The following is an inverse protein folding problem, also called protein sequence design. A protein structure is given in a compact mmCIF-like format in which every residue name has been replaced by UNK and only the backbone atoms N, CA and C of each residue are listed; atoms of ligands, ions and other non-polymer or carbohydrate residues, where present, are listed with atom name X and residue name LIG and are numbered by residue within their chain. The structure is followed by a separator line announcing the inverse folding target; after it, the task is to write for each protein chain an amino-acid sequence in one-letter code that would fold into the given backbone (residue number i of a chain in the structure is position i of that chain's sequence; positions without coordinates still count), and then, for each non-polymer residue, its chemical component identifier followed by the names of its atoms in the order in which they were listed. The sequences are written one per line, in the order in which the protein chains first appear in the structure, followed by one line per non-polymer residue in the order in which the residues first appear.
data_IF_789985283826
#
_entry.id   IF_789985283826
#
_cell.length_a   1.000
_cell.length_b   1.000
_cell.length_c   1.000
_cell.angle_alpha   90.00
_cell.angle_beta   90.00
_cell.angle_gamma   90.00
#
_symmetry.space_group_name_H-M   'P 1'
#
loop_
_entity.id
_entity.type
_entity.pdbx_description
1 polymer ?
2 non-polymer ?
3 non-polymer ?
4 non-polymer ?
5 non-polymer ?
6 water ?
#
# COMPACT_ATOMS: atom_id res chain seq x y z
N UNK A 1 -26.84 -0.70 -11.13
CA UNK A 1 -26.02 -0.97 -12.35
C UNK A 1 -25.18 -2.25 -12.18
N UNK A 2 -24.93 -2.98 -13.27
CA UNK A 2 -24.10 -4.17 -13.18
C UNK A 2 -22.64 -3.79 -13.35
N UNK A 3 -21.87 -3.99 -12.28
CA UNK A 3 -20.45 -3.64 -12.27
C UNK A 3 -19.56 -4.83 -11.99
N UNK A 4 -18.49 -4.99 -12.78
CA UNK A 4 -17.52 -6.07 -12.55
C UNK A 4 -16.25 -5.42 -12.03
N UNK A 5 -15.64 -6.02 -11.02
CA UNK A 5 -14.41 -5.51 -10.43
C UNK A 5 -13.33 -6.61 -10.58
N UNK A 6 -12.22 -6.30 -11.27
CA UNK A 6 -11.13 -7.25 -11.47
C UNK A 6 -10.11 -7.10 -10.33
N UNK A 7 -10.02 -8.13 -9.49
CA UNK A 7 -9.08 -8.11 -8.39
C UNK A 7 -9.76 -7.97 -7.04
N UNK A 8 -9.52 -8.92 -6.15
CA UNK A 8 -10.13 -8.88 -4.82
C UNK A 8 -9.15 -8.55 -3.71
N UNK A 9 -8.28 -7.58 -3.96
CA UNK A 9 -7.34 -7.16 -2.93
C UNK A 9 -7.97 -6.04 -2.10
N UNK A 10 -7.14 -5.26 -1.39
CA UNK A 10 -7.64 -4.15 -0.59
C UNK A 10 -8.50 -3.19 -1.43
N UNK A 11 -8.02 -2.86 -2.62
CA UNK A 11 -8.75 -1.93 -3.49
C UNK A 11 -10.01 -2.56 -4.07
N UNK A 12 -9.82 -3.70 -4.75
CA UNK A 12 -10.95 -4.36 -5.36
C UNK A 12 -12.09 -4.72 -4.42
N UNK A 13 -11.76 -5.30 -3.27
CA UNK A 13 -12.80 -5.69 -2.33
C UNK A 13 -13.47 -4.47 -1.70
N UNK A 14 -12.68 -3.47 -1.33
CA UNK A 14 -13.22 -2.23 -0.76
C UNK A 14 -14.27 -1.63 -1.72
N UNK A 15 -13.88 -1.41 -2.97
CA UNK A 15 -14.79 -0.82 -3.97
C UNK A 15 -15.96 -1.73 -4.32
N UNK A 16 -15.70 -3.03 -4.44
CA UNK A 16 -16.79 -3.95 -4.76
C UNK A 16 -17.87 -3.92 -3.72
N UNK A 17 -17.47 -3.93 -2.45
CA UNK A 17 -18.45 -3.90 -1.38
C UNK A 17 -19.12 -2.52 -1.32
N UNK A 18 -18.33 -1.46 -1.47
CA UNK A 18 -18.90 -0.10 -1.48
C UNK A 18 -19.99 0.03 -2.54
N UNK A 19 -19.66 -0.39 -3.75
CA UNK A 19 -20.61 -0.28 -4.84
C UNK A 19 -21.75 -1.30 -4.84
N UNK A 20 -21.66 -2.32 -3.98
CA UNK A 20 -22.67 -3.39 -3.94
C UNK A 20 -23.94 -3.07 -3.16
N UNK A 21 -23.97 -1.91 -2.54
CA UNK A 21 -25.12 -1.49 -1.75
C UNK A 21 -26.27 -1.14 -2.67
N UNK A 22 -25.98 -0.47 -3.78
CA UNK A 22 -27.03 -0.08 -4.69
C UNK A 22 -26.77 -0.47 -6.15
N UNK A 23 -25.77 -1.32 -6.35
CA UNK A 23 -25.44 -1.80 -7.68
C UNK A 23 -25.24 -3.32 -7.59
N UNK A 24 -25.22 -3.99 -8.75
CA UNK A 24 -25.05 -5.44 -8.83
C UNK A 24 -23.58 -5.70 -9.15
N UNK A 25 -22.84 -6.08 -8.12
CA UNK A 25 -21.41 -6.28 -8.23
C UNK A 25 -20.90 -7.71 -8.33
N UNK A 26 -19.97 -7.92 -9.24
CA UNK A 26 -19.33 -9.21 -9.40
C UNK A 26 -17.83 -8.96 -9.32
N UNK A 27 -17.18 -9.56 -8.33
CA UNK A 27 -15.75 -9.41 -8.16
C UNK A 27 -15.06 -10.61 -8.78
N UNK A 28 -14.05 -10.35 -9.60
CA UNK A 28 -13.32 -11.40 -10.27
C UNK A 28 -11.92 -11.56 -9.72
N UNK A 29 -11.49 -12.80 -9.54
CA UNK A 29 -10.13 -13.01 -9.06
C UNK A 29 -9.65 -14.32 -9.65
N UNK A 30 -8.34 -14.56 -9.55
CA UNK A 30 -7.77 -15.81 -10.06
C UNK A 30 -7.44 -16.76 -8.90
N UNK A 31 -7.75 -16.38 -7.67
CA UNK A 31 -7.50 -17.23 -6.50
C UNK A 31 -8.83 -17.77 -5.99
N UNK A 32 -9.01 -19.10 -6.08
CA UNK A 32 -10.25 -19.76 -5.62
C UNK A 32 -10.59 -19.45 -4.17
N UNK A 33 -9.57 -19.34 -3.34
CA UNK A 33 -9.77 -19.05 -1.93
C UNK A 33 -10.51 -17.73 -1.70
N UNK A 34 -10.11 -16.69 -2.44
CA UNK A 34 -10.76 -15.38 -2.28
C UNK A 34 -12.18 -15.42 -2.78
N UNK A 35 -12.41 -16.09 -3.90
CA UNK A 35 -13.75 -16.19 -4.45
C UNK A 35 -14.69 -16.89 -3.47
N UNK A 36 -14.27 -18.03 -2.92
CA UNK A 36 -15.14 -18.74 -1.98
C UNK A 36 -15.38 -17.96 -0.70
N UNK A 37 -14.35 -17.25 -0.23
CA UNK A 37 -14.52 -16.46 0.98
C UNK A 37 -15.57 -15.39 0.74
N UNK A 38 -15.36 -14.59 -0.31
CA UNK A 38 -16.32 -13.54 -0.63
C UNK A 38 -17.73 -14.12 -0.83
N UNK A 39 -17.87 -15.19 -1.59
CA UNK A 39 -19.21 -15.76 -1.82
C UNK A 39 -19.85 -16.25 -0.52
N UNK A 40 -19.06 -16.36 0.53
CA UNK A 40 -19.63 -16.79 1.80
C UNK A 40 -19.65 -15.68 2.86
N UNK A 41 -19.52 -14.43 2.42
CA UNK A 41 -19.57 -13.31 3.34
C UNK A 41 -18.34 -13.10 4.20
N UNK A 42 -17.19 -13.57 3.75
CA UNK A 42 -15.97 -13.44 4.51
C UNK A 42 -14.93 -12.63 3.75
N UNK A 43 -14.29 -11.71 4.46
CA UNK A 43 -13.26 -10.84 3.89
C UNK A 43 -11.89 -11.54 3.93
N UNK A 44 -11.18 -11.57 2.79
CA UNK A 44 -9.85 -12.20 2.68
C UNK A 44 -8.79 -11.40 3.43
N UNK A 45 -9.13 -10.16 3.77
CA UNK A 45 -8.16 -9.32 4.49
C UNK A 45 -8.80 -8.71 5.71
N UNK A 46 -7.98 -8.28 6.67
CA UNK A 46 -8.50 -7.65 7.88
C UNK A 46 -8.90 -6.23 7.58
N UNK A 47 -10.16 -5.91 7.84
CA UNK A 47 -10.67 -4.58 7.61
C UNK A 47 -12.01 -4.55 8.32
N UNK A 48 -12.05 -3.76 9.39
CA UNK A 48 -13.25 -3.63 10.21
C UNK A 48 -14.54 -3.35 9.44
N UNK A 49 -14.49 -2.39 8.52
CA UNK A 49 -15.70 -2.04 7.77
C UNK A 49 -16.12 -3.08 6.72
N UNK A 50 -15.17 -3.63 5.98
CA UNK A 50 -15.53 -4.64 4.98
C UNK A 50 -16.16 -5.83 5.71
N UNK A 51 -15.55 -6.24 6.82
CA UNK A 51 -16.08 -7.37 7.58
C UNK A 51 -17.48 -7.05 8.05
N UNK A 52 -17.68 -5.81 8.50
CA UNK A 52 -19.00 -5.42 8.99
C UNK A 52 -20.03 -5.38 7.85
N UNK A 53 -19.64 -4.83 6.71
CA UNK A 53 -20.59 -4.76 5.61
C UNK A 53 -20.96 -6.16 5.08
N UNK A 54 -19.96 -7.02 4.89
CA UNK A 54 -20.25 -8.35 4.37
C UNK A 54 -21.20 -9.10 5.30
N UNK A 55 -20.99 -8.92 6.60
CA UNK A 55 -21.80 -9.58 7.61
C UNK A 55 -23.16 -8.97 7.88
N UNK A 56 -23.29 -7.65 7.87
CA UNK A 56 -24.58 -7.06 8.22
C UNK A 56 -25.32 -6.17 7.24
N UNK A 57 -24.78 -5.94 6.05
CA UNK A 57 -25.46 -5.07 5.10
C UNK A 57 -26.12 -5.83 3.96
N UNK A 58 -27.15 -5.22 3.35
CA UNK A 58 -27.86 -5.80 2.19
C UNK A 58 -26.93 -5.54 1.00
N UNK A 59 -26.15 -6.53 0.59
CA UNK A 59 -25.22 -6.30 -0.52
C UNK A 59 -25.55 -7.17 -1.72
N UNK A 60 -25.39 -6.61 -2.91
CA UNK A 60 -25.62 -7.39 -4.11
C UNK A 60 -24.21 -7.66 -4.62
N UNK A 61 -23.57 -8.67 -4.04
CA UNK A 61 -22.20 -8.98 -4.40
C UNK A 61 -21.90 -10.46 -4.48
N UNK A 62 -21.15 -10.86 -5.49
CA UNK A 62 -20.74 -12.25 -5.62
C UNK A 62 -19.36 -12.27 -6.26
N UNK A 63 -18.65 -13.38 -6.14
CA UNK A 63 -17.32 -13.49 -6.70
C UNK A 63 -17.29 -14.65 -7.69
N UNK A 64 -16.36 -14.59 -8.65
CA UNK A 64 -16.25 -15.66 -9.61
C UNK A 64 -14.85 -15.75 -10.20
N UNK A 65 -14.51 -16.93 -10.73
CA UNK A 65 -13.22 -17.15 -11.37
C UNK A 65 -13.46 -17.00 -12.86
N UNK A 66 -14.74 -17.01 -13.23
CA UNK A 66 -15.13 -16.91 -14.63
C UNK A 66 -15.06 -15.45 -15.16
N UNK A 67 -13.84 -15.02 -15.47
CA UNK A 67 -13.58 -13.69 -16.00
C UNK A 67 -14.48 -13.25 -17.14
N UNK A 68 -14.49 -14.05 -18.19
CA UNK A 68 -15.29 -13.73 -19.37
C UNK A 68 -16.77 -13.60 -19.08
N UNK A 69 -17.31 -14.44 -18.20
CA UNK A 69 -18.75 -14.36 -17.92
C UNK A 69 -19.09 -13.07 -17.19
N UNK A 70 -18.20 -12.68 -16.27
CA UNK A 70 -18.39 -11.46 -15.49
C UNK A 70 -18.25 -10.21 -16.38
N UNK A 71 -17.20 -10.16 -17.19
CA UNK A 71 -16.97 -9.00 -18.04
C UNK A 71 -17.96 -8.82 -19.18
N UNK A 72 -18.52 -9.92 -19.68
CA UNK A 72 -19.47 -9.84 -20.78
C UNK A 72 -20.75 -9.13 -20.35
N UNK A 73 -21.17 -9.44 -19.12
CA UNK A 73 -22.39 -8.92 -18.52
C UNK A 73 -22.30 -7.49 -17.94
N UNK A 74 -21.09 -7.03 -17.66
CA UNK A 74 -20.86 -5.73 -17.05
C UNK A 74 -21.18 -4.47 -17.87
N UNK A 75 -21.61 -3.42 -17.17
CA UNK A 75 -21.89 -2.12 -17.79
C UNK A 75 -20.67 -1.25 -17.59
N UNK A 76 -19.93 -1.54 -16.52
CA UNK A 76 -18.70 -0.84 -16.19
C UNK A 76 -17.79 -1.91 -15.61
N UNK A 77 -16.51 -1.82 -15.91
CA UNK A 77 -15.54 -2.74 -15.33
C UNK A 77 -14.44 -1.94 -14.64
N UNK A 78 -14.22 -2.27 -13.37
CA UNK A 78 -13.21 -1.58 -12.59
C UNK A 78 -12.03 -2.53 -12.45
N UNK A 79 -10.85 -2.04 -12.81
CA UNK A 79 -9.63 -2.84 -12.75
C UNK A 79 -8.79 -2.48 -11.53
N UNK A 80 -8.62 -3.45 -10.64
CA UNK A 80 -7.86 -3.28 -9.41
C UNK A 80 -6.85 -4.42 -9.22
N UNK A 81 -6.15 -4.79 -10.29
CA UNK A 81 -5.15 -5.86 -10.20
C UNK A 81 -3.77 -5.29 -9.81
N UNK A 82 -2.81 -6.17 -9.50
CA UNK A 82 -1.49 -5.65 -9.12
C UNK A 82 -0.73 -4.82 -10.15
N UNK A 83 0.13 -3.92 -9.66
CA UNK A 83 1.04 -3.15 -10.52
C UNK A 83 2.36 -3.06 -9.77
N UNK A 84 3.11 -4.15 -9.80
CA UNK A 84 4.41 -4.22 -9.13
C UNK A 84 5.50 -3.47 -9.86
N UNK A 85 6.44 -2.91 -9.10
CA UNK A 85 7.58 -2.25 -9.76
C UNK A 85 8.59 -3.38 -10.02
N UNK A 86 9.13 -3.45 -11.24
CA UNK A 86 10.08 -4.50 -11.63
C UNK A 86 11.44 -3.85 -11.79
N UNK A 87 12.39 -4.23 -10.93
CA UNK A 87 13.73 -3.64 -10.97
C UNK A 87 14.50 -3.90 -12.26
N UNK A 88 14.21 -5.02 -12.93
CA UNK A 88 14.92 -5.35 -14.16
C UNK A 88 14.56 -4.39 -15.29
N UNK A 89 13.27 -4.12 -15.46
CA UNK A 89 12.84 -3.23 -16.53
C UNK A 89 12.79 -1.75 -16.12
N UNK A 90 13.16 -1.45 -14.88
CA UNK A 90 13.13 -0.06 -14.37
C UNK A 90 11.70 0.53 -14.56
N UNK A 91 10.65 -0.23 -14.25
CA UNK A 91 9.29 0.26 -14.48
C UNK A 91 8.25 -0.66 -13.86
N UNK A 92 6.99 -0.21 -13.81
CA UNK A 92 5.92 -1.05 -13.31
C UNK A 92 5.74 -2.18 -14.33
N UNK A 93 5.39 -3.38 -13.85
CA UNK A 93 5.07 -4.49 -14.74
C UNK A 93 3.54 -4.38 -14.81
N UNK A 94 3.03 -3.92 -15.95
CA UNK A 94 1.59 -3.70 -16.12
C UNK A 94 0.85 -4.85 -16.79
N UNK A 95 1.43 -6.03 -16.76
CA UNK A 95 0.81 -7.18 -17.43
C UNK A 95 -0.56 -7.57 -16.88
N UNK A 96 -0.73 -7.48 -15.55
CA UNK A 96 -2.01 -7.86 -14.93
C UNK A 96 -3.15 -6.89 -15.23
N UNK A 97 -2.80 -5.67 -15.56
CA UNK A 97 -3.82 -4.68 -15.91
C UNK A 97 -4.12 -4.90 -17.41
N UNK A 98 -3.07 -5.02 -18.21
CA UNK A 98 -3.25 -5.22 -19.65
C UNK A 98 -3.98 -6.49 -19.99
N UNK A 99 -3.69 -7.56 -19.25
CA UNK A 99 -4.39 -8.79 -19.51
C UNK A 99 -5.89 -8.58 -19.25
N UNK A 100 -6.25 -7.85 -18.20
CA UNK A 100 -7.67 -7.61 -17.96
C UNK A 100 -8.31 -6.73 -19.07
N UNK A 101 -7.61 -5.69 -19.50
CA UNK A 101 -8.16 -4.81 -20.55
C UNK A 101 -8.48 -5.67 -21.80
N UNK A 102 -7.50 -6.49 -22.19
CA UNK A 102 -7.67 -7.35 -23.35
C UNK A 102 -8.90 -8.26 -23.22
N UNK A 103 -9.03 -8.95 -22.08
CA UNK A 103 -10.15 -9.85 -21.83
C UNK A 103 -11.48 -9.08 -21.88
N UNK A 104 -11.55 -7.92 -21.21
CA UNK A 104 -12.79 -7.15 -21.22
C UNK A 104 -13.15 -6.70 -22.65
N UNK A 105 -12.18 -6.18 -23.38
CA UNK A 105 -12.49 -5.71 -24.72
C UNK A 105 -12.90 -6.83 -25.67
N UNK A 106 -12.38 -8.04 -25.48
CA UNK A 106 -12.73 -9.15 -26.37
C UNK A 106 -14.16 -9.66 -26.20
N UNK A 107 -14.81 -9.38 -25.09
CA UNK A 107 -16.17 -9.87 -24.89
C UNK A 107 -17.20 -8.79 -24.56
N UNK A 108 -16.76 -7.55 -24.50
CA UNK A 108 -17.69 -6.47 -24.18
C UNK A 108 -17.41 -5.26 -25.04
N UNK A 109 -18.40 -4.89 -25.85
CA UNK A 109 -18.26 -3.79 -26.80
C UNK A 109 -18.85 -2.44 -26.36
N UNK A 110 -19.39 -2.39 -25.14
CA UNK A 110 -20.01 -1.16 -24.70
C UNK A 110 -19.51 -0.60 -23.37
N UNK A 111 -19.11 -1.47 -22.46
CA UNK A 111 -18.64 -1.01 -21.16
C UNK A 111 -17.38 -0.15 -21.17
N UNK A 112 -17.33 0.84 -20.29
CA UNK A 112 -16.13 1.66 -20.19
C UNK A 112 -15.27 1.00 -19.13
N UNK A 113 -13.96 0.96 -19.35
CA UNK A 113 -13.09 0.33 -18.36
C UNK A 113 -12.46 1.40 -17.49
N UNK A 114 -12.58 1.22 -16.18
CA UNK A 114 -12.04 2.18 -15.23
C UNK A 114 -10.89 1.57 -14.41
N UNK A 115 -9.68 2.09 -14.58
CA UNK A 115 -8.54 1.58 -13.83
C UNK A 115 -8.36 2.27 -12.47
N UNK A 116 -8.34 1.46 -11.39
CA UNK A 116 -8.13 1.96 -10.04
C UNK A 116 -6.68 1.65 -9.62
N UNK A 117 -6.10 0.63 -10.24
CA UNK A 117 -4.71 0.27 -9.96
C UNK A 117 -3.82 1.46 -10.29
N UNK A 118 -2.83 1.73 -9.45
CA UNK A 118 -1.88 2.83 -9.68
C UNK A 118 -1.07 2.48 -10.93
N UNK A 119 -1.00 3.41 -11.86
CA UNK A 119 -0.33 3.16 -13.13
C UNK A 119 0.67 4.22 -13.52
N UNK A 120 1.50 3.92 -14.56
CA UNK A 120 2.50 4.90 -15.00
C UNK A 120 1.82 6.13 -15.60
N UNK A 121 2.50 7.26 -15.52
CA UNK A 121 1.94 8.45 -16.13
C UNK A 121 2.10 8.20 -17.62
N UNK A 122 1.01 8.38 -18.37
CA UNK A 122 1.02 8.15 -19.81
C UNK A 122 0.46 6.76 -20.16
N UNK A 123 0.10 5.97 -19.15
CA UNK A 123 -0.41 4.64 -19.41
C UNK A 123 -1.77 4.60 -20.10
N UNK A 124 -2.72 5.43 -19.66
CA UNK A 124 -4.03 5.42 -20.33
C UNK A 124 -3.82 5.70 -21.83
N UNK A 125 -3.04 6.74 -22.11
CA UNK A 125 -2.78 7.14 -23.48
C UNK A 125 -2.10 6.02 -24.24
N UNK A 126 -1.15 5.34 -23.59
CA UNK A 126 -0.47 4.23 -24.25
C UNK A 126 -1.43 3.06 -24.52
N UNK A 127 -2.30 2.77 -23.55
CA UNK A 127 -3.26 1.68 -23.69
C UNK A 127 -4.32 1.98 -24.73
N UNK A 128 -4.72 3.24 -24.81
CA UNK A 128 -5.73 3.66 -25.78
C UNK A 128 -5.18 3.50 -27.19
N UNK A 129 -3.87 3.71 -27.36
CA UNK A 129 -3.28 3.53 -28.68
C UNK A 129 -3.03 2.06 -29.02
N UNK A 130 -2.63 1.28 -28.01
CA UNK A 130 -2.35 -0.15 -28.16
C UNK A 130 -3.61 -0.93 -28.52
N UNK A 131 -4.71 -0.62 -27.84
CA UNK A 131 -5.98 -1.29 -28.05
C UNK A 131 -6.92 -0.53 -28.97
N UNK A 132 -6.46 0.61 -29.45
CA UNK A 132 -7.21 1.41 -30.39
C UNK A 132 -8.66 1.67 -29.99
N UNK A 133 -8.84 2.28 -28.82
CA UNK A 133 -10.16 2.62 -28.30
C UNK A 133 -10.00 3.77 -27.30
N UNK A 134 -11.10 4.41 -26.93
CA UNK A 134 -11.02 5.50 -25.94
C UNK A 134 -11.78 5.07 -24.68
N UNK A 135 -12.22 3.81 -24.66
CA UNK A 135 -13.01 3.26 -23.55
C UNK A 135 -12.22 2.87 -22.29
N UNK A 136 -11.09 3.54 -22.06
CA UNK A 136 -10.24 3.26 -20.92
C UNK A 136 -9.94 4.57 -20.17
N UNK A 137 -10.32 4.64 -18.90
CA UNK A 137 -10.05 5.84 -18.12
C UNK A 137 -9.42 5.46 -16.78
N UNK A 138 -8.85 6.45 -16.09
CA UNK A 138 -8.20 6.25 -14.78
C UNK A 138 -8.92 7.05 -13.69
N UNK A 139 -9.05 6.45 -12.51
CA UNK A 139 -9.64 7.11 -11.36
C UNK A 139 -8.73 6.63 -10.24
N UNK A 140 -7.80 7.47 -9.80
CA UNK A 140 -6.88 7.03 -8.73
C UNK A 140 -7.54 6.57 -7.45
N UNK A 141 -6.85 5.71 -6.72
CA UNK A 141 -7.37 5.23 -5.44
C UNK A 141 -6.51 5.78 -4.30
N UNK A 142 -7.12 6.32 -3.25
CA UNK A 142 -6.35 6.91 -2.15
C UNK A 142 -6.49 6.20 -0.80
N UNK A 143 -7.23 5.10 -0.75
CA UNK A 143 -7.45 4.38 0.53
C UNK A 143 -6.18 3.88 1.20
N UNK A 144 -6.24 3.72 2.52
CA UNK A 144 -5.13 3.19 3.30
C UNK A 144 -5.49 1.78 3.77
N UNK A 145 -4.52 0.86 3.75
CA UNK A 145 -4.79 -0.48 4.23
C UNK A 145 -5.20 -0.35 5.72
N UNK A 146 -6.12 -1.19 6.14
CA UNK A 146 -6.71 -1.22 7.49
C UNK A 146 -7.85 -0.22 7.58
N UNK A 147 -8.01 0.61 6.54
CA UNK A 147 -9.11 1.59 6.47
C UNK A 147 -9.58 1.62 5.02
N UNK A 148 -9.51 0.45 4.37
CA UNK A 148 -9.84 0.31 2.96
C UNK A 148 -11.23 0.81 2.55
N UNK A 149 -12.26 0.36 3.26
CA UNK A 149 -13.61 0.77 2.94
C UNK A 149 -13.89 2.11 3.65
N UNK A 150 -13.40 2.25 4.87
CA UNK A 150 -13.59 3.50 5.61
C UNK A 150 -13.18 4.70 4.75
N UNK A 151 -12.00 4.62 4.11
CA UNK A 151 -11.51 5.73 3.28
C UNK A 151 -12.33 5.99 2.04
N UNK A 152 -13.16 5.04 1.62
CA UNK A 152 -14.01 5.31 0.47
C UNK A 152 -15.39 5.72 0.94
N UNK A 153 -15.65 5.55 2.23
CA UNK A 153 -16.92 6.02 2.83
C UNK A 153 -16.70 7.51 3.18
N UNK A 154 -15.46 7.86 3.54
CA UNK A 154 -15.04 9.23 3.90
C UNK A 154 -13.80 9.62 3.08
N UNK A 155 -13.95 9.74 1.75
CA UNK A 155 -12.80 10.10 0.89
C UNK A 155 -12.37 11.55 0.94
N UNK A 156 -11.07 11.76 0.80
CA UNK A 156 -10.46 13.10 0.75
C UNK A 156 -10.98 13.81 -0.52
N UNK A 157 -11.02 13.06 -1.63
CA UNK A 157 -11.56 13.56 -2.90
C UNK A 157 -11.78 12.41 -3.86
N UNK A 158 -12.49 12.70 -4.96
CA UNK A 158 -12.76 11.73 -6.01
C UNK A 158 -12.24 12.32 -7.30
N UNK A 159 -11.48 11.54 -8.06
CA UNK A 159 -10.90 11.99 -9.33
C UNK A 159 -11.14 10.93 -10.40
N UNK A 160 -11.63 11.35 -11.57
CA UNK A 160 -11.85 10.44 -12.70
C UNK A 160 -11.35 11.17 -13.95
N UNK A 161 -10.66 10.45 -14.85
CA UNK A 161 -10.15 11.07 -16.06
C UNK A 161 -11.20 11.04 -17.20
N UNK A 162 -11.04 11.98 -18.12
CA UNK A 162 -11.92 12.16 -19.27
C UNK A 162 -11.06 12.99 -20.24
N UNK A 163 -11.10 12.70 -21.54
CA UNK A 163 -10.35 13.51 -22.50
C UNK A 163 -11.36 14.33 -23.32
N UNK A 164 -10.97 15.52 -23.74
CA UNK A 164 -11.86 16.41 -24.48
C UNK A 164 -12.55 15.77 -25.70
N UNK A 165 -11.81 14.96 -26.46
CA UNK A 165 -12.42 14.30 -27.61
C UNK A 165 -12.87 12.87 -27.42
N UNK A 166 -13.19 12.47 -26.18
CA UNK A 166 -13.68 11.12 -25.94
C UNK A 166 -15.12 11.07 -26.42
N UNK A 167 -15.60 9.86 -26.71
CA UNK A 167 -16.97 9.69 -27.15
C UNK A 167 -17.95 10.10 -26.04
N UNK A 168 -19.16 10.53 -26.42
CA UNK A 168 -20.17 10.94 -25.44
C UNK A 168 -20.44 9.87 -24.38
N UNK A 169 -20.34 8.61 -24.79
CA UNK A 169 -20.56 7.49 -23.86
C UNK A 169 -19.44 7.41 -22.81
N UNK A 170 -18.20 7.45 -23.24
CA UNK A 170 -17.09 7.39 -22.30
C UNK A 170 -17.11 8.61 -21.37
N UNK A 171 -17.41 9.78 -21.91
CA UNK A 171 -17.49 10.97 -21.06
C UNK A 171 -18.63 10.81 -20.06
N UNK A 172 -19.77 10.31 -20.51
CA UNK A 172 -20.91 10.13 -19.59
C UNK A 172 -20.58 9.09 -18.52
N UNK A 173 -19.90 8.02 -18.90
CA UNK A 173 -19.55 6.97 -17.95
C UNK A 173 -18.53 7.52 -16.92
N UNK A 174 -17.58 8.32 -17.39
CA UNK A 174 -16.59 8.87 -16.48
C UNK A 174 -17.30 9.67 -15.39
N UNK A 175 -18.28 10.46 -15.80
CA UNK A 175 -19.05 11.26 -14.86
C UNK A 175 -19.90 10.39 -13.95
N UNK A 176 -20.61 9.43 -14.55
CA UNK A 176 -21.47 8.55 -13.75
C UNK A 176 -20.66 7.82 -12.70
N UNK A 177 -19.46 7.37 -13.06
CA UNK A 177 -18.63 6.65 -12.10
C UNK A 177 -18.21 7.57 -10.95
N UNK A 178 -17.79 8.78 -11.26
CA UNK A 178 -17.41 9.71 -10.22
C UNK A 178 -18.61 9.92 -9.29
N UNK A 179 -19.80 10.00 -9.87
CA UNK A 179 -20.96 10.22 -9.02
C UNK A 179 -21.42 8.97 -8.27
N UNK A 180 -21.06 7.78 -8.77
CA UNK A 180 -21.41 6.56 -8.04
C UNK A 180 -20.55 6.56 -6.77
N UNK A 181 -19.29 6.97 -6.92
CA UNK A 181 -18.43 7.02 -5.74
C UNK A 181 -18.91 8.11 -4.77
N UNK A 182 -19.31 9.25 -5.31
CA UNK A 182 -19.76 10.32 -4.44
C UNK A 182 -21.01 9.94 -3.66
N UNK A 183 -22.00 9.41 -4.36
CA UNK A 183 -23.25 9.04 -3.70
C UNK A 183 -23.10 7.89 -2.73
N UNK A 184 -22.12 7.03 -2.96
CA UNK A 184 -21.91 5.90 -2.06
C UNK A 184 -21.15 6.33 -0.79
N UNK A 185 -20.51 7.49 -0.84
CA UNK A 185 -19.78 7.98 0.32
C UNK A 185 -20.78 8.39 1.40
N UNK A 186 -20.38 8.37 2.66
CA UNK A 186 -21.28 8.80 3.72
C UNK A 186 -20.89 10.22 4.07
N UNK A 187 -19.74 10.62 3.56
CA UNK A 187 -19.23 11.97 3.78
C UNK A 187 -20.03 12.91 2.87
N UNK A 188 -20.43 14.04 3.39
CA UNK A 188 -21.24 15.01 2.66
C UNK A 188 -20.52 15.84 1.59
N UNK A 189 -19.44 16.52 1.98
CA UNK A 189 -18.76 17.40 1.02
C UNK A 189 -17.47 16.84 0.44
N UNK A 190 -17.61 16.01 -0.58
CA UNK A 190 -16.46 15.41 -1.22
C UNK A 190 -16.16 16.06 -2.56
N UNK A 191 -14.98 16.68 -2.70
CA UNK A 191 -14.59 17.32 -3.95
C UNK A 191 -14.49 16.27 -5.04
N UNK A 192 -15.00 16.58 -6.22
CA UNK A 192 -14.93 15.69 -7.37
C UNK A 192 -14.21 16.45 -8.50
N UNK A 193 -13.09 15.90 -8.98
CA UNK A 193 -12.33 16.52 -10.04
C UNK A 193 -12.30 15.63 -11.25
N UNK A 194 -12.54 16.23 -12.42
CA UNK A 194 -12.49 15.53 -13.69
C UNK A 194 -11.30 16.15 -14.42
N UNK A 195 -10.33 15.34 -14.82
CA UNK A 195 -9.16 15.90 -15.49
C UNK A 195 -8.62 14.92 -16.50
N UNK A 196 -7.59 15.33 -17.24
CA UNK A 196 -7.01 14.44 -18.25
C UNK A 196 -6.39 13.25 -17.55
N UNK A 197 -6.26 12.15 -18.28
CA UNK A 197 -5.67 10.93 -17.73
C UNK A 197 -4.26 11.14 -17.19
N UNK A 198 -3.40 11.78 -17.97
CA UNK A 198 -2.01 11.98 -17.52
C UNK A 198 -1.96 12.83 -16.26
N UNK A 199 -2.85 13.82 -16.16
CA UNK A 199 -2.89 14.64 -14.95
C UNK A 199 -3.34 13.76 -13.77
N UNK A 200 -4.32 12.91 -14.00
CA UNK A 200 -4.80 12.07 -12.92
C UNK A 200 -3.75 11.03 -12.49
N UNK A 201 -3.01 10.48 -13.45
CA UNK A 201 -1.98 9.47 -13.14
C UNK A 201 -0.89 10.15 -12.32
N UNK A 202 -0.57 11.39 -12.69
CA UNK A 202 0.43 12.17 -11.98
C UNK A 202 -0.03 12.47 -10.57
N UNK A 203 -1.31 12.83 -10.39
CA UNK A 203 -1.80 13.13 -9.05
C UNK A 203 -1.48 11.98 -8.11
N UNK A 204 -1.81 10.77 -8.53
CA UNK A 204 -1.57 9.62 -7.67
C UNK A 204 -0.08 9.39 -7.36
N UNK A 205 0.77 9.42 -8.39
CA UNK A 205 2.19 9.20 -8.11
C UNK A 205 2.80 10.35 -7.30
N UNK A 206 2.43 11.60 -7.60
CA UNK A 206 2.98 12.73 -6.85
C UNK A 206 2.43 12.78 -5.42
N UNK A 207 1.21 12.28 -5.20
CA UNK A 207 0.70 12.32 -3.84
C UNK A 207 1.44 11.29 -2.99
N UNK A 208 1.56 10.07 -3.50
CA UNK A 208 2.25 9.04 -2.73
C UNK A 208 3.71 9.41 -2.55
N UNK A 209 4.31 10.05 -3.56
CA UNK A 209 5.71 10.41 -3.43
C UNK A 209 5.91 11.49 -2.36
N UNK A 210 4.91 12.36 -2.19
CA UNK A 210 4.98 13.39 -1.14
C UNK A 210 4.89 12.69 0.23
N UNK A 211 4.01 11.69 0.36
CA UNK A 211 3.92 10.97 1.63
C UNK A 211 5.26 10.28 1.92
N UNK A 212 5.91 9.73 0.89
CA UNK A 212 7.21 9.07 1.12
C UNK A 212 8.22 10.16 1.48
N UNK A 213 8.14 11.29 0.78
CA UNK A 213 9.06 12.40 1.07
C UNK A 213 8.97 12.77 2.55
N UNK A 214 7.75 12.90 3.05
CA UNK A 214 7.56 13.29 4.45
C UNK A 214 8.15 12.25 5.42
N UNK A 215 7.88 10.96 5.18
CA UNK A 215 8.41 9.93 6.06
C UNK A 215 9.92 9.95 5.96
N UNK A 216 10.43 10.05 4.74
CA UNK A 216 11.88 10.08 4.56
C UNK A 216 12.52 11.27 5.28
N UNK A 217 11.86 12.44 5.23
CA UNK A 217 12.42 13.63 5.90
C UNK A 217 12.45 13.46 7.42
N UNK A 218 11.33 13.06 8.01
CA UNK A 218 11.32 12.88 9.46
C UNK A 218 12.30 11.77 9.89
N UNK A 219 12.54 10.80 9.00
CA UNK A 219 13.52 9.73 9.31
C UNK A 219 14.96 10.26 9.24
N UNK A 220 15.22 11.22 8.35
CA UNK A 220 16.58 11.79 8.26
C UNK A 220 16.82 12.72 9.45
N UNK A 221 15.76 13.39 9.89
CA UNK A 221 15.87 14.26 11.05
C UNK A 221 16.17 13.31 12.23
N UNK A 222 15.49 12.15 12.26
CA UNK A 222 15.68 11.17 13.34
C UNK A 222 17.10 10.57 13.34
N UNK A 223 17.66 10.36 12.16
CA UNK A 223 19.02 9.84 12.03
C UNK A 223 19.94 10.87 12.67
N UNK A 224 19.70 12.14 12.35
CA UNK A 224 20.52 13.22 12.89
C UNK A 224 20.40 13.27 14.42
N UNK A 225 19.16 13.21 14.91
CA UNK A 225 18.89 13.25 16.34
C UNK A 225 19.58 12.14 17.10
N UNK A 226 19.47 10.92 16.59
CA UNK A 226 20.13 9.81 17.26
C UNK A 226 21.66 9.96 17.18
N UNK A 227 22.15 10.37 16.02
CA UNK A 227 23.62 10.51 15.88
C UNK A 227 24.20 11.58 16.79
N UNK A 228 23.45 12.63 17.03
CA UNK A 228 23.93 13.72 17.88
C UNK A 228 23.39 13.66 19.32
N UNK A 229 22.75 12.55 19.68
CA UNK A 229 22.21 12.35 21.02
C UNK A 229 21.24 13.44 21.46
N UNK A 230 20.33 13.78 20.54
CA UNK A 230 19.32 14.80 20.78
C UNK A 230 17.99 14.12 20.97
N UNK A 231 17.06 14.82 21.63
CA UNK A 231 15.72 14.27 21.87
C UNK A 231 14.87 14.48 20.61
N UNK A 232 14.67 13.41 19.85
CA UNK A 232 13.91 13.44 18.59
C UNK A 232 12.46 13.89 18.77
N UNK A 233 11.83 13.46 19.85
CA UNK A 233 10.43 13.85 20.10
C UNK A 233 10.30 15.36 20.29
N UNK A 234 11.23 15.95 21.02
CA UNK A 234 11.20 17.38 21.26
C UNK A 234 11.38 18.16 19.97
N UNK A 235 12.31 17.73 19.13
CA UNK A 235 12.52 18.42 17.87
C UNK A 235 11.29 18.29 16.93
N UNK A 236 10.78 17.07 16.81
CA UNK A 236 9.64 16.85 15.92
C UNK A 236 8.39 17.59 16.39
N UNK A 237 8.22 17.63 17.70
CA UNK A 237 7.08 18.31 18.27
C UNK A 237 7.23 19.79 17.95
N UNK A 238 8.46 20.30 18.11
CA UNK A 238 8.72 21.70 17.85
C UNK A 238 8.47 22.15 16.43
N UNK A 239 8.83 21.34 15.42
CA UNK A 239 8.56 21.78 14.06
C UNK A 239 7.11 21.50 13.67
N UNK A 240 6.53 20.42 14.21
CA UNK A 240 5.15 20.08 13.86
C UNK A 240 4.09 21.08 14.33
N UNK A 241 4.41 21.92 15.32
CA UNK A 241 3.47 22.94 15.78
C UNK A 241 3.29 24.05 14.73
N UNK A 242 4.12 24.05 13.68
CA UNK A 242 3.96 25.00 12.57
C UNK A 242 2.82 24.33 11.76
N UNK A 243 1.63 24.93 11.69
CA UNK A 243 0.57 24.20 10.96
C UNK A 243 0.78 23.99 9.47
N UNK A 244 1.85 24.57 8.93
CA UNK A 244 2.18 24.36 7.52
C UNK A 244 2.92 23.03 7.41
N UNK A 245 3.41 22.55 8.55
CA UNK A 245 4.12 21.28 8.63
C UNK A 245 3.11 20.25 9.19
N UNK A 246 2.56 20.51 10.37
CA UNK A 246 1.52 19.60 10.88
C UNK A 246 1.91 18.49 11.82
N UNK A 247 0.99 18.11 12.71
CA UNK A 247 1.27 17.06 13.68
C UNK A 247 0.91 15.63 13.24
N UNK A 248 0.80 15.41 11.94
CA UNK A 248 0.41 14.09 11.42
C UNK A 248 1.50 13.43 10.61
N UNK A 249 1.39 12.10 10.42
CA UNK A 249 2.28 11.39 9.50
C UNK A 249 3.73 11.90 9.63
N UNK A 250 4.24 11.81 10.85
CA UNK A 250 5.58 12.31 11.16
C UNK A 250 6.23 11.43 12.22
N UNK A 251 5.91 10.14 12.24
CA UNK A 251 6.47 9.23 13.24
C UNK A 251 7.66 8.43 12.64
N UNK A 252 8.87 8.62 13.18
CA UNK A 252 10.05 7.89 12.67
C UNK A 252 9.88 6.37 12.65
N UNK A 253 10.62 5.71 11.76
CA UNK A 253 10.53 4.27 11.57
C UNK A 253 11.84 3.81 10.95
N UNK A 254 11.89 2.54 10.57
CA UNK A 254 13.09 1.98 9.94
C UNK A 254 13.07 2.28 8.45
N UNK A 255 12.02 2.96 8.00
CA UNK A 255 11.89 3.31 6.58
C UNK A 255 10.45 3.26 6.11
N UNK A 256 10.12 3.90 4.98
CA UNK A 256 8.72 3.79 4.54
C UNK A 256 8.56 2.43 3.86
N UNK A 257 7.50 1.73 4.23
CA UNK A 257 7.23 0.40 3.70
C UNK A 257 5.85 0.31 3.06
N UNK A 258 5.34 -0.92 2.93
CA UNK A 258 4.05 -1.13 2.32
C UNK A 258 4.23 -1.40 0.84
N UNK A 259 3.25 -2.02 0.21
CA UNK A 259 3.33 -2.34 -1.20
C UNK A 259 3.48 -1.10 -2.08
N UNK A 260 2.79 -0.04 -1.68
CA UNK A 260 2.72 1.20 -2.40
C UNK A 260 3.81 2.29 -2.41
N UNK A 261 4.17 2.89 -1.27
CA UNK A 261 5.17 3.96 -1.34
C UNK A 261 6.50 3.52 -2.00
N UNK A 262 7.02 2.34 -1.63
CA UNK A 262 8.28 1.91 -2.26
C UNK A 262 8.26 1.85 -3.79
N UNK A 263 7.24 1.19 -4.33
CA UNK A 263 7.12 1.03 -5.77
C UNK A 263 6.68 2.28 -6.51
N UNK A 264 5.81 3.08 -5.89
CA UNK A 264 5.30 4.28 -6.56
C UNK A 264 6.37 5.39 -6.65
N UNK A 265 7.20 5.52 -5.62
CA UNK A 265 8.26 6.54 -5.69
C UNK A 265 9.21 6.13 -6.82
N UNK A 266 9.52 4.84 -6.89
CA UNK A 266 10.42 4.36 -7.94
C UNK A 266 9.82 4.57 -9.31
N UNK A 267 8.51 4.34 -9.44
CA UNK A 267 7.86 4.54 -10.72
C UNK A 267 7.90 6.02 -11.13
N UNK A 268 7.67 6.92 -10.19
CA UNK A 268 7.66 8.35 -10.56
C UNK A 268 9.06 8.72 -11.07
N UNK A 269 10.09 8.31 -10.34
CA UNK A 269 11.47 8.58 -10.75
C UNK A 269 11.67 8.11 -12.21
N UNK A 270 11.19 6.92 -12.53
CA UNK A 270 11.32 6.39 -13.88
C UNK A 270 10.57 7.26 -14.89
N UNK A 271 9.37 7.71 -14.54
CA UNK A 271 8.60 8.55 -15.45
C UNK A 271 9.27 9.89 -15.68
N UNK A 272 10.14 10.31 -14.77
CA UNK A 272 10.83 11.58 -14.97
C UNK A 272 11.84 11.44 -16.12
N UNK A 273 12.32 10.22 -16.38
CA UNK A 273 13.34 10.06 -17.42
C UNK A 273 14.47 11.07 -17.15
N UNK A 274 14.75 11.96 -18.10
CA UNK A 274 15.82 12.96 -17.93
C UNK A 274 15.32 14.38 -17.64
N UNK A 275 14.06 14.50 -17.28
CA UNK A 275 13.50 15.79 -16.91
C UNK A 275 14.27 16.17 -15.64
N UNK A 276 14.75 17.41 -15.56
CA UNK A 276 15.54 17.89 -14.42
C UNK A 276 14.89 17.80 -13.04
N UNK A 277 15.58 17.16 -12.09
CA UNK A 277 15.13 17.00 -10.71
C UNK A 277 16.27 16.41 -9.88
N UNK A 278 16.21 16.57 -8.56
CA UNK A 278 17.19 15.96 -7.67
C UNK A 278 16.47 15.41 -6.45
N UNK A 279 15.30 15.98 -6.15
CA UNK A 279 14.53 15.50 -5.00
C UNK A 279 13.86 14.16 -5.28
N UNK A 280 13.33 13.96 -6.47
CA UNK A 280 12.64 12.71 -6.72
C UNK A 280 13.56 11.50 -6.53
N UNK A 281 14.77 11.59 -7.07
CA UNK A 281 15.71 10.48 -6.93
C UNK A 281 16.15 10.36 -5.46
N UNK A 282 16.30 11.46 -4.75
CA UNK A 282 16.72 11.36 -3.33
C UNK A 282 15.69 10.72 -2.41
N UNK A 283 14.40 10.85 -2.75
CA UNK A 283 13.34 10.26 -1.91
C UNK A 283 13.47 8.74 -1.93
N UNK A 284 13.89 8.18 -3.07
CA UNK A 284 14.09 6.75 -3.19
C UNK A 284 15.40 6.35 -2.45
N UNK A 285 16.51 7.05 -2.71
CA UNK A 285 17.77 6.67 -2.05
C UNK A 285 17.75 6.87 -0.56
N UNK A 286 17.05 7.89 -0.11
CA UNK A 286 16.94 8.18 1.32
C UNK A 286 16.45 6.97 2.13
N UNK A 287 15.54 6.19 1.57
CA UNK A 287 15.03 5.03 2.29
C UNK A 287 16.17 4.00 2.50
N UNK A 288 16.99 3.79 1.47
CA UNK A 288 18.10 2.84 1.52
C UNK A 288 19.11 3.24 2.57
N UNK A 289 19.43 4.53 2.59
CA UNK A 289 20.40 5.09 3.52
C UNK A 289 19.88 5.00 4.96
N UNK A 290 18.57 5.25 5.13
CA UNK A 290 17.97 5.17 6.46
C UNK A 290 18.09 3.73 6.99
N UNK A 291 17.74 2.76 6.15
CA UNK A 291 17.81 1.34 6.52
C UNK A 291 19.22 0.90 6.91
N UNK A 292 20.20 1.31 6.12
CA UNK A 292 21.57 0.93 6.41
C UNK A 292 22.03 1.56 7.71
N UNK A 293 21.58 2.78 7.99
CA UNK A 293 21.95 3.45 9.22
C UNK A 293 21.35 2.68 10.41
N UNK A 294 20.09 2.29 10.30
CA UNK A 294 19.46 1.54 11.38
C UNK A 294 20.22 0.21 11.57
N UNK A 295 20.54 -0.49 10.49
CA UNK A 295 21.26 -1.75 10.67
C UNK A 295 22.58 -1.56 11.42
N UNK A 296 23.30 -0.46 11.13
CA UNK A 296 24.59 -0.21 11.79
C UNK A 296 24.39 0.11 13.26
N UNK A 297 23.35 0.88 13.59
CA UNK A 297 23.10 1.17 15.00
C UNK A 297 22.88 -0.14 15.80
N UNK A 298 22.17 -1.09 15.21
CA UNK A 298 21.91 -2.36 15.88
C UNK A 298 23.22 -3.12 16.02
N UNK A 299 23.97 -3.17 14.93
CA UNK A 299 25.25 -3.85 14.94
C UNK A 299 26.14 -3.27 16.04
N UNK A 300 26.12 -1.95 16.20
CA UNK A 300 26.97 -1.37 17.22
C UNK A 300 26.52 -1.69 18.63
N UNK A 301 25.22 -1.76 18.85
CA UNK A 301 24.70 -2.10 20.17
C UNK A 301 25.13 -3.53 20.49
N UNK A 302 25.03 -4.42 19.50
CA UNK A 302 25.39 -5.82 19.72
C UNK A 302 26.85 -6.03 20.12
N UNK A 303 27.77 -5.36 19.45
CA UNK A 303 29.17 -5.54 19.76
C UNK A 303 29.55 -5.02 21.16
N UNK A 304 28.61 -4.34 21.81
CA UNK A 304 28.85 -3.83 23.16
C UNK A 304 28.39 -4.90 24.16
N UNK A 305 28.04 -6.08 23.68
CA UNK A 305 27.58 -7.13 24.55
C UNK A 305 28.55 -8.30 24.60
N UNK A 306 28.65 -8.93 25.76
CA UNK A 306 29.55 -10.05 25.95
C UNK A 306 28.75 -11.33 26.05
N UNK A 307 28.48 -11.95 24.91
CA UNK A 307 27.72 -13.18 24.86
C UNK A 307 28.39 -14.06 23.80
N UNK A 308 28.51 -15.37 24.06
CA UNK A 308 29.15 -16.24 23.06
C UNK A 308 28.49 -16.11 21.68
N UNK A 309 27.16 -16.00 21.70
CA UNK A 309 26.36 -15.85 20.48
C UNK A 309 25.58 -14.56 20.65
N UNK A 310 25.44 -13.81 19.57
CA UNK A 310 24.70 -12.56 19.61
C UNK A 310 23.39 -12.86 18.91
N UNK A 311 22.26 -12.64 19.58
CA UNK A 311 20.99 -12.94 18.96
C UNK A 311 20.10 -11.70 18.87
N UNK A 312 19.62 -11.41 17.68
CA UNK A 312 18.73 -10.26 17.51
C UNK A 312 17.32 -10.80 17.38
N UNK A 313 16.43 -10.33 18.26
CA UNK A 313 15.05 -10.75 18.21
C UNK A 313 14.23 -9.68 17.48
N UNK A 314 13.63 -10.05 16.37
CA UNK A 314 12.82 -9.12 15.61
C UNK A 314 11.34 -9.23 16.07
N UNK A 315 10.83 -8.15 16.66
CA UNK A 315 9.46 -8.14 17.13
C UNK A 315 8.53 -7.59 16.06
N UNK A 316 7.84 -8.51 15.39
CA UNK A 316 6.88 -8.24 14.30
C UNK A 316 7.54 -7.88 12.99
N UNK A 317 6.85 -8.23 11.90
CA UNK A 317 7.28 -7.91 10.54
C UNK A 317 6.21 -7.07 9.84
N UNK A 318 5.09 -6.76 10.51
CA UNK A 318 4.03 -5.98 9.86
C UNK A 318 4.57 -4.66 9.30
N UNK A 319 4.09 -4.26 8.12
CA UNK A 319 4.64 -3.08 7.46
C UNK A 319 4.33 -1.73 8.08
N UNK A 320 3.29 -1.65 8.92
CA UNK A 320 2.97 -0.42 9.63
C UNK A 320 2.08 -0.79 10.81
N UNK A 321 1.76 0.19 11.65
CA UNK A 321 0.87 -0.07 12.79
C UNK A 321 -0.46 -0.65 12.29
N UNK A 322 -0.98 -1.69 12.96
CA UNK A 322 -2.27 -2.31 12.58
C UNK A 322 -2.34 -3.02 11.22
N UNK A 323 -1.21 -3.26 10.59
CA UNK A 323 -1.19 -3.93 9.31
C UNK A 323 -1.36 -5.47 9.41
N UNK A 324 -1.92 -6.07 8.36
CA UNK A 324 -2.08 -7.52 8.32
C UNK A 324 -1.17 -8.14 7.24
N UNK A 325 -0.18 -7.37 6.80
CA UNK A 325 0.79 -7.88 5.82
C UNK A 325 2.19 -7.32 6.08
N UNK A 326 3.18 -7.86 5.38
CA UNK A 326 4.59 -7.46 5.53
C UNK A 326 5.19 -6.94 4.23
N UNK A 327 4.33 -6.53 3.30
CA UNK A 327 4.81 -6.08 1.97
C UNK A 327 5.80 -4.91 2.08
N UNK A 328 7.02 -5.12 1.58
CA UNK A 328 8.09 -4.14 1.65
C UNK A 328 8.30 -3.62 3.09
N UNK A 329 8.03 -4.45 4.08
CA UNK A 329 8.22 -4.01 5.46
C UNK A 329 9.68 -3.59 5.59
N UNK A 330 9.91 -2.39 6.11
CA UNK A 330 11.26 -1.86 6.22
C UNK A 330 12.22 -2.72 7.06
N UNK A 331 11.70 -3.30 8.13
CA UNK A 331 12.51 -4.11 9.02
C UNK A 331 13.07 -5.33 8.28
N UNK A 332 12.40 -5.76 7.21
CA UNK A 332 12.92 -6.94 6.48
C UNK A 332 14.24 -6.62 5.77
N UNK A 333 14.37 -5.39 5.29
CA UNK A 333 15.62 -5.00 4.63
C UNK A 333 16.72 -4.87 5.69
N UNK A 334 16.36 -4.35 6.85
CA UNK A 334 17.32 -4.22 7.93
C UNK A 334 17.82 -5.64 8.29
N UNK A 335 16.89 -6.59 8.37
CA UNK A 335 17.25 -7.97 8.69
C UNK A 335 18.24 -8.50 7.63
N UNK A 336 17.94 -8.27 6.36
CA UNK A 336 18.80 -8.74 5.29
C UNK A 336 20.24 -8.27 5.51
N UNK A 337 20.40 -7.01 5.89
CA UNK A 337 21.73 -6.45 6.15
C UNK A 337 22.39 -7.08 7.36
N UNK A 338 21.60 -7.37 8.40
CA UNK A 338 22.15 -7.97 9.60
C UNK A 338 22.62 -9.40 9.31
N UNK A 339 21.92 -10.07 8.39
CA UNK A 339 22.25 -11.45 8.04
C UNK A 339 23.66 -11.64 7.49
N UNK A 340 24.21 -10.61 6.85
CA UNK A 340 25.54 -10.70 6.30
C UNK A 340 26.58 -10.64 7.41
N UNK A 341 26.10 -10.63 8.65
CA UNK A 341 27.00 -10.56 9.79
C UNK A 341 26.88 -11.85 10.58
N UNK A 342 27.68 -11.99 11.62
CA UNK A 342 27.61 -13.21 12.42
C UNK A 342 26.53 -13.05 13.50
N UNK A 343 25.33 -12.72 13.06
CA UNK A 343 24.21 -12.50 13.98
C UNK A 343 23.06 -13.49 13.81
N UNK A 344 22.64 -14.12 14.89
CA UNK A 344 21.52 -15.05 14.79
C UNK A 344 20.26 -14.19 14.81
N UNK A 345 19.26 -14.55 13.99
CA UNK A 345 18.01 -13.79 13.93
C UNK A 345 16.81 -14.67 14.28
N UNK A 346 16.05 -14.25 15.29
CA UNK A 346 14.81 -14.95 15.63
C UNK A 346 13.69 -13.91 15.43
N UNK A 347 12.56 -14.40 14.92
CA UNK A 347 11.41 -13.55 14.63
C UNK A 347 10.15 -13.92 15.38
N UNK A 348 9.54 -12.92 16.02
CA UNK A 348 8.26 -13.10 16.69
C UNK A 348 7.23 -12.43 15.77
N UNK A 349 6.39 -13.25 15.16
CA UNK A 349 5.38 -12.75 14.25
C UNK A 349 4.22 -13.74 14.19
N UNK A 350 3.24 -13.60 15.10
CA UNK A 350 2.04 -14.46 15.20
C UNK A 350 1.32 -14.71 13.88
N UNK A 351 1.24 -13.70 13.03
CA UNK A 351 0.56 -13.83 11.75
C UNK A 351 1.26 -14.78 10.79
N UNK A 352 2.48 -15.17 11.14
CA UNK A 352 3.22 -16.05 10.27
C UNK A 352 3.29 -17.45 10.85
N UNK A 353 3.11 -18.45 10.00
CA UNK A 353 3.12 -19.86 10.42
C UNK A 353 4.50 -20.52 10.23
N UNK A 354 5.15 -20.20 9.12
CA UNK A 354 6.45 -20.75 8.80
C UNK A 354 7.20 -19.81 7.88
N UNK A 355 8.52 -19.81 7.98
CA UNK A 355 9.36 -18.98 7.14
C UNK A 355 9.68 -19.85 5.93
N UNK A 356 10.13 -19.25 4.85
CA UNK A 356 10.48 -20.03 3.68
C UNK A 356 11.60 -20.99 4.11
N UNK A 357 11.63 -22.19 3.53
CA UNK A 357 12.64 -23.20 3.89
C UNK A 357 14.11 -22.80 3.95
N UNK A 358 14.53 -21.88 3.08
CA UNK A 358 15.92 -21.49 3.07
C UNK A 358 16.27 -20.42 4.10
N UNK A 359 15.25 -19.75 4.64
CA UNK A 359 15.48 -18.69 5.60
C UNK A 359 16.27 -19.16 6.82
N UNK A 360 17.37 -18.49 7.12
CA UNK A 360 18.20 -18.84 8.28
C UNK A 360 17.63 -18.21 9.55
N UNK A 361 16.66 -17.31 9.38
CA UNK A 361 16.04 -16.71 10.55
C UNK A 361 15.22 -17.82 11.19
N UNK A 362 14.99 -17.74 12.50
CA UNK A 362 14.19 -18.75 13.15
C UNK A 362 12.95 -18.11 13.80
N UNK A 363 11.78 -18.63 13.45
CA UNK A 363 10.50 -18.13 13.97
C UNK A 363 10.22 -18.67 15.38
N UNK A 364 10.15 -17.77 16.35
CA UNK A 364 9.89 -18.15 17.74
C UNK A 364 8.61 -17.44 18.17
N UNK A 365 7.46 -18.07 17.93
CA UNK A 365 6.20 -17.45 18.29
C UNK A 365 5.75 -17.57 19.74
N UNK A 366 6.61 -18.11 20.60
CA UNK A 366 6.29 -18.14 22.01
C UNK A 366 6.99 -16.86 22.45
N UNK A 367 6.20 -15.86 22.84
CA UNK A 367 6.78 -14.59 23.22
C UNK A 367 7.79 -14.68 24.35
N UNK A 368 7.47 -15.44 25.39
CA UNK A 368 8.37 -15.55 26.53
C UNK A 368 9.75 -16.11 26.12
N UNK A 369 9.78 -17.14 25.29
CA UNK A 369 11.04 -17.74 24.83
C UNK A 369 11.79 -16.72 23.98
N UNK A 370 11.03 -16.00 23.17
CA UNK A 370 11.59 -14.98 22.27
C UNK A 370 12.36 -13.94 23.11
N UNK A 371 11.70 -13.41 24.13
CA UNK A 371 12.34 -12.40 24.97
C UNK A 371 13.60 -12.95 25.65
N UNK A 372 13.53 -14.20 26.09
CA UNK A 372 14.66 -14.80 26.78
C UNK A 372 15.88 -14.94 25.89
N UNK A 373 15.66 -15.44 24.67
CA UNK A 373 16.77 -15.65 23.73
C UNK A 373 17.41 -14.39 23.13
N UNK A 374 16.60 -13.36 22.88
CA UNK A 374 17.14 -12.16 22.26
C UNK A 374 18.07 -11.33 23.13
N UNK A 375 19.25 -11.01 22.61
CA UNK A 375 20.18 -10.15 23.34
C UNK A 375 19.65 -8.73 23.20
N UNK A 376 19.09 -8.44 22.02
CA UNK A 376 18.49 -7.14 21.73
C UNK A 376 17.21 -7.40 20.94
N UNK A 377 16.17 -6.64 21.26
CA UNK A 377 14.91 -6.77 20.55
C UNK A 377 14.72 -5.56 19.64
N UNK A 378 14.55 -5.83 18.36
CA UNK A 378 14.39 -4.79 17.35
C UNK A 378 12.94 -4.76 16.86
N UNK A 379 12.34 -3.58 16.86
CA UNK A 379 10.96 -3.48 16.38
C UNK A 379 10.68 -2.12 15.73
N UNK A 380 9.89 -2.13 14.67
CA UNK A 380 9.53 -0.88 13.98
C UNK A 380 8.59 -0.01 14.84
N UNK A 381 7.62 -0.65 15.48
CA UNK A 381 6.70 0.06 16.38
C UNK A 381 6.62 -0.67 17.72
N UNK A 382 6.75 0.09 18.79
CA UNK A 382 6.72 -0.45 20.15
C UNK A 382 5.35 -0.98 20.56
N UNK A 383 5.33 -1.88 21.55
CA UNK A 383 4.06 -2.42 22.07
C UNK A 383 4.27 -2.69 23.54
N UNK A 384 3.24 -2.35 24.34
CA UNK A 384 3.31 -2.53 25.78
C UNK A 384 3.68 -3.92 26.30
N UNK A 385 3.40 -4.96 25.53
CA UNK A 385 3.73 -6.31 25.99
C UNK A 385 5.24 -6.57 25.99
N UNK A 386 6.02 -5.53 25.69
CA UNK A 386 7.49 -5.63 25.69
C UNK A 386 8.02 -4.90 26.94
N UNK A 387 7.10 -4.36 27.74
CA UNK A 387 7.45 -3.60 28.94
C UNK A 387 8.49 -4.24 29.84
N UNK A 388 8.39 -5.54 30.05
CA UNK A 388 9.31 -6.22 30.96
C UNK A 388 10.73 -6.42 30.42
N UNK A 389 10.92 -6.19 29.12
CA UNK A 389 12.25 -6.32 28.52
C UNK A 389 12.61 -4.99 27.84
N UNK A 390 11.92 -3.93 28.24
CA UNK A 390 12.08 -2.58 27.70
C UNK A 390 13.51 -2.09 27.51
N UNK A 391 14.37 -2.40 28.46
CA UNK A 391 15.75 -1.94 28.37
C UNK A 391 16.59 -2.58 27.28
N UNK A 392 16.09 -3.60 26.60
CA UNK A 392 16.88 -4.17 25.52
C UNK A 392 16.14 -4.03 24.19
N UNK A 393 15.13 -3.16 24.16
CA UNK A 393 14.36 -2.93 22.94
C UNK A 393 14.89 -1.73 22.17
N UNK A 394 15.11 -1.92 20.87
CA UNK A 394 15.58 -0.83 20.03
C UNK A 394 14.50 -0.52 19.01
N UNK A 395 14.01 0.72 19.02
CA UNK A 395 12.98 1.17 18.09
C UNK A 395 13.09 2.69 17.97
N UNK A 396 12.65 3.27 16.85
CA UNK A 396 12.69 4.74 16.71
C UNK A 396 11.25 5.29 16.75
N UNK A 397 10.31 4.40 17.02
CA UNK A 397 8.90 4.76 17.14
C UNK A 397 8.76 5.82 18.23
N UNK A 398 8.00 6.88 17.95
CA UNK A 398 7.80 7.88 18.97
C UNK A 398 6.31 7.98 19.35
N UNK A 399 5.46 8.15 18.36
CA UNK A 399 4.03 8.38 18.58
C UNK A 399 3.09 7.18 18.62
N UNK A 400 3.59 5.97 18.35
CA UNK A 400 2.76 4.76 18.40
C UNK A 400 1.68 4.68 17.33
N UNK A 401 2.01 5.06 16.10
CA UNK A 401 1.01 5.06 15.04
C UNK A 401 1.72 5.06 13.70
N UNK A 402 0.99 4.78 12.64
CA UNK A 402 1.55 4.77 11.29
C UNK A 402 2.83 3.93 11.15
X LIG B 1 -7.60 10.26 9.65
X LIG B 1 -8.68 9.26 9.51
X LIG B 1 -6.34 9.57 10.02
X LIG B 1 -7.42 11.00 8.39
X LIG B 1 -7.96 11.21 10.73
X LIG C 1 8.06 -21.42 19.33
X LIG C 1 7.03 -22.27 19.96
X LIG C 1 9.17 -22.27 18.84
X LIG C 1 7.48 -20.70 18.19
X LIG C 1 8.61 -20.47 20.32
X LIG D 1 7.46 -8.35 -0.41
X LIG D 1 6.18 -8.96 -0.03
X LIG D 1 8.37 -9.38 -0.95
X LIG D 1 7.21 -7.36 -1.48
X LIG D 1 8.10 -7.70 0.75
X LIG E 1 -3.69 -7.09 -3.78
X LIG E 1 -2.40 -7.76 -4.04
X LIG E 1 -4.19 -7.00 -2.39
X LIG E 1 -4.85 -7.73 -4.65
X LIG E 1 -4.68 -7.96 -6.05
X LIG E 1 -5.66 -9.03 -6.43
X LIG E 1 -5.79 -9.09 -7.88
X LIG E 1 -5.15 -10.40 -5.97
X LIG E 1 -6.22 -11.08 -5.26
X LIG E 1 -4.84 -11.16 -7.25
X LIG E 1 -5.16 -12.59 -7.08
X LIG E 1 -5.82 -10.51 -8.21
X LIG E 1 -5.51 -10.71 -9.62
X LIG E 1 -4.23 -10.78 -10.22
X LIG E 1 -4.38 -10.89 -11.54
X LIG E 1 -5.75 -10.87 -11.74
X LIG E 1 -6.31 -11.02 -12.98
X LIG E 1 -5.57 -11.16 -14.09
X LIG E 1 -7.67 -11.04 -13.03
X LIG E 1 -8.40 -10.91 -11.88
X LIG E 1 -7.79 -10.78 -10.66
X LIG E 1 -6.44 -10.77 -10.61
X LIG E 1 -3.57 -5.61 -4.35
X LIG E 1 -4.03 -4.18 -3.82
X LIG E 1 -3.32 -3.90 -2.56
X LIG E 1 -5.50 -4.13 -3.87
X LIG E 1 -3.50 -3.19 -4.95
X LIG E 1 -4.03 -3.31 -6.28
X LIG E 1 -3.68 -2.07 -7.09
X LIG E 1 -4.28 -0.91 -6.45
X LIG E 1 -2.18 -1.84 -7.11
X LIG E 1 -1.85 -1.11 -8.31
X LIG E 1 -1.96 -0.91 -5.92
X LIG E 1 -0.78 -0.16 -6.15
X LIG E 1 -3.21 -0.03 -6.01
X LIG E 1 -3.57 0.57 -4.73
X LIG E 1 -3.39 -0.13 -3.52
X LIG E 1 -3.76 0.45 -2.32
X LIG E 1 -3.55 -0.30 -1.00
X LIG E 1 -3.62 0.32 0.07
X LIG E 1 -3.26 -1.59 -1.12
X LIG E 1 -4.33 1.73 -2.30
X LIG E 1 -4.52 2.43 -3.49
X LIG E 1 -4.14 1.86 -4.70
X LIG F 1 -0.63 4.59 1.48
X LIG F 1 -1.31 5.97 1.39
X LIG F 1 -1.48 6.49 2.70
X LIG F 1 -2.69 5.86 0.72
X LIG F 1 -3.30 7.14 0.57
X LIG F 1 -2.52 5.19 -0.65
X LIG F 1 -3.80 5.04 -1.25
X LIG F 1 -1.87 3.82 -0.43
X LIG F 1 -0.58 3.99 0.21
X LIG F 1 -1.61 3.13 -1.76
X LIG F 1 -1.37 3.82 -2.79
X LIG F 1 -1.64 1.87 -1.78
X LIG F 1 -0.65 2.52 3.05
X LIG F 1 0.32 1.94 2.08
X LIG F 1 -1.76 1.65 3.58
X LIG F 1 -1.33 3.80 2.41
X LIG F 1 0.20 3.01 4.29
X LIG F 1 0.57 4.36 5.09
X LIG F 1 -0.24 4.42 6.32
X LIG F 1 0.56 5.49 4.14
X LIG F 1 2.11 4.09 5.48
X LIG F 1 3.06 3.80 4.45
X LIG F 1 4.42 3.47 5.04
X LIG F 1 5.04 4.67 5.57
X LIG F 1 4.28 2.48 6.19
X LIG F 1 5.36 1.54 6.14
X LIG F 1 4.34 3.39 7.43
X LIG F 1 4.87 2.68 8.59
X LIG F 1 5.32 4.48 6.98
X LIG F 1 5.07 5.67 7.79
X LIG F 1 3.91 6.41 7.61
X LIG F 1 5.99 6.01 8.76
X LIG F 1 7.03 5.40 8.95
X LIG F 1 5.66 7.14 9.50
X LIG F 1 4.52 7.90 9.37
X LIG F 1 4.33 8.86 10.14
X LIG F 1 3.63 7.48 8.35
X LIG G 1 19.09 17.20 -13.19
X LIG G 1 18.40 16.01 -13.54
X LIG G 1 20.60 16.99 -13.27
X LIG G 1 21.01 16.07 -12.27
X LIG G 1 20.99 16.47 -14.65
X LIG G 1 22.39 16.19 -14.68
X LIG H 1 3.24 -7.56 -4.13
X LIG H 1 4.05 -8.16 -3.13
X LIG H 1 1.97 -8.38 -4.33
X LIG H 1 1.27 -8.49 -3.10
X LIG H 1 1.06 -7.72 -5.38
X LIG H 1 -0.17 -8.41 -5.44
X LIG I 1 -8.06 9.07 1.75
X LIG I 1 -8.95 9.69 0.80
X LIG I 1 -7.53 10.11 2.77
X LIG I 1 -8.61 10.67 3.50
X LIG I 1 -6.56 9.44 3.72
X LIG I 1 -6.31 10.32 4.82
#
# INVERSE_FOLDING_TARGET
MKIAVAGSGYVGLSLGVLLSLQNEVTIVDILPSKVDKINNGLSPIQDEYIEYYLKSKQLSIKATLDSKAAYKEAELVIIATPTNYNSRINYFDTQHVETVIKEVLSVNSHATLIIKSTIPIGFITEMRQKFQTDRIIFSPEFLRESKALYDNLYPSRIIVSCEENDSPKVKADAEKFALLLKSAAKKNNVPVLIMGASEAEAVKLFANTYLALRVAYFNELDTYAESRKLNSHMIIQGISYDDRIGMHYNNPSFGYGGYSLPKDTKQLLANYNNIPQTLIEAIVSSNNVRKSYIAKQIINVLKEQESPVKVVGVYRLIMKSNSDNFRESAIKDVIDILKSKDIKIIIYEPMLNKLESEDQSVLVNDLENFKKQANIIVTNRYDNELQDVKNKVYSRDIFGRD
SO4 S O1 O2 O3 O4
SO4 S O1 O2 O3 O4
SO4 S O1 O2 O3 O4
NAI PA O1A O2A O5B C5B C4B O4B C3B O3B C2B O2B C1B N9A C8A N7A C5A C6A N6A N1A C2A N3A C4A O3 PN O1N O2N O5D C5D C4D O4D C3D O3D C2D O2D C1D N1N C2N C3N C7N O7N N7N C4N C5N C6N
UGA C1' C2' O2' C3' O3' C4' O4' C5' O5' C6' O'P O'Q PB O1B O2B O3B O3A PA O1A O2A O5D C5D C4D O4D C3D O3D C2D O2D C1D N1 C6 C2 O2 N3 C4 O4 C5
GOL C1 O1 C2 O2 C3 O3
GOL C1 O1 C2 O2 C3 O3
GOL C1 O1 C2 O2 C3 O3
#
